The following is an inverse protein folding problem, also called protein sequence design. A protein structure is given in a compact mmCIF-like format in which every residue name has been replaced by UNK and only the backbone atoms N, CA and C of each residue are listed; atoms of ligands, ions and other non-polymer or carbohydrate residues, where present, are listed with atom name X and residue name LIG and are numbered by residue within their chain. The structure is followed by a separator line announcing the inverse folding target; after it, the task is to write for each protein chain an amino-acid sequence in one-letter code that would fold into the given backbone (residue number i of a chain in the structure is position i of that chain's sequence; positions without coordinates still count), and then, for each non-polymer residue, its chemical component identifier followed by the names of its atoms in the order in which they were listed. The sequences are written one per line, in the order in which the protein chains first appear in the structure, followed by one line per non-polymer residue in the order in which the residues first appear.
data_IF_555922534499
#
_entry.id   IF_555922534499
#
_cell.length_a   1.000
_cell.length_b   1.000
_cell.length_c   1.000
_cell.angle_alpha   90.00
_cell.angle_beta   90.00
_cell.angle_gamma   90.00
#
_symmetry.space_group_name_H-M   'P 1'
#
loop_
_entity.id
_entity.type
_entity.pdbx_description
1 polymer ?
#
# COMPACT_ATOMS: atom_id res chain seq x y z
N UNK A 1 2.69 -0.19 16.33
CA UNK A 1 2.93 0.32 15.04
C UNK A 1 4.34 -0.10 14.77
N UNK A 2 5.14 -0.08 13.74
CA UNK A 2 6.40 -0.42 12.64
C UNK A 2 6.85 0.85 12.11
N UNK A 3 7.83 1.50 12.31
CA UNK A 3 7.77 2.70 11.35
C UNK A 3 9.50 2.47 10.45
N UNK A 4 8.92 2.69 9.55
CA UNK A 4 10.17 1.93 8.66
C UNK A 4 10.67 3.25 8.16
N UNK A 5 12.23 3.51 7.92
CA UNK A 5 13.17 4.39 6.61
C UNK A 5 12.79 3.52 5.39
N UNK A 6 13.43 4.55 4.31
CA UNK A 6 13.79 3.96 3.16
C UNK A 6 14.82 2.80 2.91
N UNK A 7 14.43 1.19 2.33
CA UNK A 7 15.65 0.52 2.42
C UNK A 7 15.63 0.01 3.79
N UNK A 8 14.85 -0.19 5.07
CA UNK A 8 14.49 -0.64 6.32
C UNK A 8 13.99 -1.42 5.93
N UNK A 9 14.74 -2.99 6.34
CA UNK A 9 14.21 -4.49 6.38
C UNK A 9 13.59 -4.57 7.88
N UNK A 10 12.57 -5.39 8.64
CA UNK A 10 12.37 -5.70 9.59
C UNK A 10 12.08 -7.30 9.89
N UNK A 11 12.56 -7.87 10.83
CA UNK A 11 12.23 -8.96 11.13
C UNK A 11 11.11 -9.50 11.38
N UNK A 12 10.50 -10.62 10.56
CA UNK A 12 8.62 -10.94 10.73
C UNK A 12 9.25 -11.85 12.15
N UNK A 13 10.43 -12.44 12.59
CA UNK A 13 10.05 -13.22 13.63
C UNK A 13 9.82 -13.06 14.89
N UNK A 14 8.87 -13.66 15.49
CA UNK A 14 8.30 -12.99 16.93
C UNK A 14 9.43 -13.64 17.84
N UNK A 15 9.78 -12.88 18.72
CA UNK A 15 10.84 -13.01 19.77
C UNK A 15 10.56 -13.99 21.01
N UNK A 16 9.77 -14.76 20.64
CA UNK A 16 9.19 -16.13 21.37
C UNK A 16 9.52 -17.57 20.60
N UNK A 17 9.85 -17.09 19.46
CA UNK A 17 10.65 -17.82 17.97
C UNK A 17 9.68 -18.46 17.82
N UNK A 18 8.54 -18.20 17.85
CA UNK A 18 7.21 -18.69 16.92
C UNK A 18 7.22 -17.73 15.39
N UNK A 19 7.05 -18.01 14.66
CA UNK A 19 6.78 -17.62 12.96
C UNK A 19 5.33 -16.61 12.94
N UNK A 20 5.51 -15.65 11.86
CA UNK A 20 4.57 -14.86 11.65
C UNK A 20 3.86 -15.43 10.85
N UNK A 21 2.49 -15.81 11.41
CA UNK A 21 1.58 -16.48 9.91
C UNK A 21 0.25 -15.45 9.62
N UNK A 22 0.02 -14.39 10.00
CA UNK A 22 -0.59 -13.62 9.38
C UNK A 22 0.22 -11.81 9.11
N UNK A 23 0.15 -11.13 7.82
CA UNK A 23 0.51 -10.14 7.51
C UNK A 23 -0.99 -8.96 7.39
N UNK A 24 -1.20 -7.72 7.90
CA UNK A 24 -2.15 -7.15 7.13
C UNK A 24 -1.27 -5.74 6.82
N UNK A 25 -1.60 -5.69 5.61
CA UNK A 25 -1.21 -3.83 5.43
C UNK A 25 -1.89 -3.24 5.03
N UNK A 26 -1.95 -1.36 5.14
CA UNK A 26 -2.96 -0.88 4.65
C UNK A 26 -2.20 0.10 3.65
N UNK A 27 -3.10 0.69 2.73
CA UNK A 27 -2.34 1.87 2.46
C UNK A 27 -3.28 3.29 2.71
N UNK A 28 -2.88 4.37 3.02
CA UNK A 28 -3.42 5.45 3.04
C UNK A 28 -2.71 6.66 2.78
N UNK A 29 -3.39 8.02 2.09
CA UNK A 29 -2.93 8.66 1.54
C UNK A 29 -3.90 10.30 2.29
N UNK A 30 -2.93 11.55 2.11
CA UNK A 30 -3.49 12.54 2.49
C UNK A 30 -4.36 13.21 0.68
N UNK A 31 -5.46 13.49 0.40
CA UNK A 31 -6.23 14.01 -0.24
C UNK A 31 -5.24 15.39 -0.82
N UNK A 32 -5.25 15.29 -2.71
CA UNK A 32 -4.68 16.84 -3.15
C UNK A 32 -5.16 17.80 -2.39
N UNK A 33 -4.86 18.86 -2.23
CA UNK A 33 -4.99 20.21 -1.75
C UNK A 33 -6.12 20.67 -2.50
N UNK A 34 -7.39 21.33 -1.93
CA UNK A 34 -8.38 22.26 -2.45
C UNK A 34 -8.37 23.97 -3.06
N UNK A 35 -7.74 23.80 -4.45
CA UNK A 35 -7.53 25.47 -4.33
C UNK A 35 -9.02 26.17 -3.92
N UNK A 36 -8.88 27.26 -2.94
CA UNK A 36 -9.86 27.66 -2.99
C UNK A 36 -9.26 29.47 -3.10
N UNK A 37 -11.15 30.01 -3.43
CA UNK A 37 -11.16 31.21 -4.86
C UNK A 37 -12.79 31.71 -5.42
N UNK A 38 -12.79 32.87 -6.29
CA UNK A 38 -14.35 32.76 -6.33
C UNK A 38 -14.43 31.76 -7.49
N UNK A 39 -13.52 30.81 -7.96
CA UNK A 39 -13.52 30.47 -9.38
C UNK A 39 -13.31 29.10 -8.82
N UNK A 40 -13.48 28.45 -7.80
CA UNK A 40 -12.71 27.47 -7.14
C UNK A 40 -13.73 26.14 -7.55
N UNK A 41 -15.35 26.34 -7.40
CA UNK A 41 -16.57 25.64 -8.14
C UNK A 41 -16.15 25.45 -9.53
N UNK A 42 -15.31 26.02 -10.43
CA UNK A 42 -15.34 25.83 -12.18
C UNK A 42 -14.13 24.87 -12.18
N UNK A 43 -13.23 24.47 -10.93
CA UNK A 43 -12.08 23.89 -11.67
C UNK A 43 -12.19 22.05 -10.65
N UNK A 44 -12.37 21.09 -11.49
CA UNK A 44 -12.23 20.03 -10.30
C UNK A 44 -10.86 19.46 -9.32
N UNK A 45 -11.16 18.80 -8.57
CA UNK A 45 -9.59 18.82 -7.77
C UNK A 45 -8.87 17.60 -8.36
N UNK A 46 -7.79 18.03 -8.13
CA UNK A 46 -7.23 16.61 -8.69
C UNK A 46 -7.26 15.42 -7.62
N UNK A 47 -7.77 14.29 -8.54
CA UNK A 47 -8.00 13.05 -7.99
C UNK A 47 -6.67 12.48 -7.58
N UNK A 48 -6.88 11.42 -6.65
CA UNK A 48 -5.13 10.98 -6.41
C UNK A 48 -6.06 9.32 -6.32
N UNK A 49 -5.48 8.42 -7.42
CA UNK A 49 -5.97 6.86 -7.41
C UNK A 49 -4.54 6.24 -7.18
N UNK A 50 -5.21 5.40 -5.91
CA UNK A 50 -4.31 4.77 -5.22
C UNK A 50 -4.57 3.21 -5.35
N UNK A 51 -3.64 2.64 -5.82
CA UNK A 51 -3.76 0.91 -5.73
C UNK A 51 -2.65 0.33 -4.72
N UNK A 52 -3.17 -0.58 -3.96
CA UNK A 52 -2.25 -1.75 -3.14
C UNK A 52 -2.56 -3.06 -3.84
N UNK A 53 -1.24 -3.68 -4.45
CA UNK A 53 -0.88 -5.14 -5.15
C UNK A 53 0.22 -6.12 -4.16
N UNK A 54 -0.29 -6.94 -4.33
CA UNK A 54 0.66 -8.10 -4.04
C UNK A 54 1.42 -8.95 -4.86
N UNK A 55 2.51 -9.20 -5.25
CA UNK A 55 3.15 -10.08 -5.93
C UNK A 55 3.94 -10.97 -5.60
N UNK A 56 3.68 -12.48 -5.59
CA UNK A 56 4.34 -13.92 -4.65
C UNK A 56 5.26 -13.99 -5.94
N UNK A 57 6.67 -14.34 -5.70
CA UNK A 57 7.40 -14.93 -6.53
C UNK A 57 8.03 -16.20 -6.00
N UNK A 58 8.19 -17.11 -6.54
CA UNK A 58 9.05 -18.28 -6.62
C UNK A 58 10.57 -18.61 -7.35
N UNK A 59 11.58 -17.59 -6.79
CA UNK A 59 12.56 -17.45 -6.99
C UNK A 59 12.64 -16.23 -7.68
N UNK A 60 13.20 -15.94 -8.78
CA UNK A 60 12.54 -15.02 -10.00
C UNK A 60 11.71 -14.75 -10.68
N UNK A 61 10.68 -16.02 -10.25
CA UNK A 61 9.59 -16.00 -11.32
C UNK A 61 8.58 -15.63 -10.66
N UNK A 62 7.94 -14.57 -11.17
CA UNK A 62 5.91 -14.13 -10.43
C UNK A 62 5.27 -15.09 -10.64
N UNK A 63 4.47 -15.85 -9.44
CA UNK A 63 3.20 -17.00 -9.89
C UNK A 63 2.32 -16.43 -9.63
N UNK A 64 2.37 -15.30 -8.62
CA UNK A 64 0.18 -14.90 -8.40
C UNK A 64 0.86 -13.62 -8.26
N UNK A 65 -0.50 -13.01 -8.27
CA UNK A 65 -0.80 -11.20 -8.27
C UNK A 65 -1.88 -11.06 -7.65
N UNK A 66 -2.07 -10.62 -6.48
CA UNK A 66 -3.11 -9.28 -6.03
C UNK A 66 -3.40 -8.12 -6.15
N UNK A 67 -4.65 -7.97 -6.76
CA UNK A 67 -4.46 -6.01 -7.24
C UNK A 67 -6.16 -6.09 -7.62
N UNK A 68 -6.57 -4.67 -8.06
CA UNK A 68 -7.85 -4.09 -8.73
C UNK A 68 -8.92 -4.51 -9.05
N UNK A 69 -8.30 -5.77 -10.05
CA UNK A 69 -9.19 -6.42 -11.11
C UNK A 69 -9.10 -7.88 -10.56
N UNK A 70 -7.93 -8.36 -9.57
CA UNK A 70 -7.96 -9.67 -9.09
C UNK A 70 -7.62 -10.06 -7.59
N UNK A 71 -9.23 -9.91 -6.55
CA UNK A 71 -8.76 -9.38 -5.39
C UNK A 71 -8.43 -10.37 -3.97
N UNK A 72 -8.30 -11.96 -4.69
CA UNK A 72 -8.06 -12.77 -4.03
C UNK A 72 -7.08 -14.38 -5.03
N UNK A 73 -5.95 -14.45 -4.15
CA UNK A 73 -5.76 -15.48 -4.75
C UNK A 73 -6.19 -16.80 -5.34
#
# INVERSE_FOLDING_TARGET
TVNLAKGQGISLEKGDGGALTAVRMGLGWQAAPRKRGLLSGLMRPREIDLDASAVLFSGKKSVDVVFFQHLTS
#
